data_IF_801621100749
#
_entry.id   IF_801621100749
#
_cell.length_a   1.000
_cell.length_b   1.000
_cell.length_c   1.000
_cell.angle_alpha   90.00
_cell.angle_beta   90.00
_cell.angle_gamma   90.00
#
_symmetry.space_group_name_H-M   'P 1'
#
loop_
_entity.id
_entity.type
_entity.pdbx_description
1 polymer ?
#
# COMPACT_ATOMS: atom_id res chain seq x y z
N UNK A 1 7.07 19.16 -9.53
CA UNK A 1 7.51 17.98 -9.31
C UNK A 1 7.65 17.10 -10.41
N UNK A 2 8.46 16.10 -10.47
CA UNK A 2 8.90 15.06 -11.57
C UNK A 2 7.78 13.88 -11.73
N UNK A 3 7.63 13.86 -12.74
CA UNK A 3 6.47 12.34 -12.56
C UNK A 3 6.97 11.29 -12.45
N UNK A 4 8.38 11.20 -12.81
CA UNK A 4 9.37 10.07 -12.16
C UNK A 4 9.14 9.57 -10.29
N UNK A 5 8.77 10.88 -9.86
CA UNK A 5 9.05 11.17 -8.54
C UNK A 5 7.87 10.50 -7.73
N UNK A 6 6.43 11.16 -8.53
CA UNK A 6 5.46 11.12 -8.74
C UNK A 6 4.93 9.34 -8.61
N UNK A 7 5.14 9.27 -9.77
CA UNK A 7 5.28 7.09 -9.62
C UNK A 7 5.98 6.31 -8.70
N UNK A 8 6.86 6.73 -8.10
CA UNK A 8 7.79 6.12 -6.96
C UNK A 8 6.96 6.18 -6.07
N UNK A 9 6.47 7.43 -5.56
CA UNK A 9 5.29 7.63 -4.29
C UNK A 9 3.84 7.14 -4.91
N UNK A 10 3.71 6.41 -5.74
CA UNK A 10 2.02 5.47 -6.39
C UNK A 10 2.26 4.14 -5.51
N UNK A 11 4.18 3.68 -5.99
CA UNK A 11 4.67 2.62 -5.96
C UNK A 11 5.03 2.16 -4.77
N UNK A 12 5.23 3.19 -3.96
CA UNK A 12 5.31 2.97 -2.31
C UNK A 12 3.91 2.82 -1.69
N UNK A 13 2.89 3.88 -1.98
CA UNK A 13 1.48 3.68 -1.13
C UNK A 13 1.05 2.25 -1.95
N UNK A 14 1.32 1.43 -2.89
CA UNK A 14 0.92 0.06 -3.24
C UNK A 14 1.38 -0.24 -2.29
N UNK A 15 2.34 -0.86 -2.10
CA UNK A 15 2.99 -1.60 -1.21
C UNK A 15 2.86 -1.16 0.15
N UNK A 16 2.57 0.05 0.83
CA UNK A 16 2.35 -0.05 1.72
C UNK A 16 0.93 -0.03 2.29
N UNK A 17 0.05 -0.38 1.05
CA UNK A 17 -1.50 -0.43 1.43
C UNK A 17 -1.72 -2.19 1.27
N UNK A 18 -0.89 -2.92 0.43
CA UNK A 18 -1.16 -4.41 0.48
C UNK A 18 -1.25 -5.18 1.52
N UNK A 19 -2.45 -6.02 1.16
CA UNK A 19 -2.95 -6.87 2.51
C UNK A 19 -1.75 -7.84 2.00
N UNK A 20 -0.94 -8.32 3.42
CA UNK A 20 0.23 -9.15 3.38
C UNK A 20 0.05 -10.20 4.21
N UNK A 21 -1.63 -10.23 5.21
CA UNK A 21 -2.19 -11.29 6.23
C UNK A 21 -1.96 -12.73 5.38
N UNK A 22 -2.08 -12.75 4.40
CA UNK A 22 -2.43 -13.55 3.60
C UNK A 22 -1.00 -14.42 3.26
N UNK A 23 0.69 -14.17 3.43
CA UNK A 23 1.64 -14.98 2.95
C UNK A 23 1.95 -15.93 3.77
N UNK A 24 1.52 -16.73 2.98
CA UNK A 24 1.66 -18.19 3.65
C UNK A 24 3.47 -18.74 4.10
N UNK A 25 4.08 -19.63 4.67
CA UNK A 25 5.65 -20.20 4.63
C UNK A 25 5.34 -21.04 3.34
N UNK A 26 6.22 -20.40 2.48
CA UNK A 26 7.62 -21.33 1.10
C UNK A 26 7.52 -22.12 2.19
N UNK A 27 7.59 -23.37 1.21
CA UNK A 27 8.70 -24.52 1.12
C UNK A 27 9.85 -24.83 1.86
N UNK A 28 10.39 -23.23 1.33
CA UNK A 28 11.90 -23.48 1.76
C UNK A 28 11.77 -23.45 3.22
N UNK A 29 11.17 -22.43 3.84
CA UNK A 29 10.78 -21.64 4.72
C UNK A 29 10.47 -22.59 5.55
N UNK A 30 9.70 -23.90 5.02
CA UNK A 30 9.16 -24.74 6.10
C UNK A 30 10.00 -25.79 6.61
N UNK A 31 10.81 -25.93 5.44
CA UNK A 31 12.03 -26.91 5.45
C UNK A 31 13.21 -26.30 6.27
N UNK A 32 13.53 -25.16 6.38
CA UNK A 32 14.82 -24.45 6.79
C UNK A 32 13.60 -24.21 8.75
N UNK A 33 12.74 -24.50 9.25
CA UNK A 33 11.98 -24.44 10.08
C UNK A 33 12.28 -26.00 11.30
N UNK A 34 12.49 -26.90 10.20
CA UNK A 34 12.76 -28.03 10.41
C UNK A 34 13.79 -28.69 9.99
N UNK A 35 15.18 -27.99 10.12
CA UNK A 35 16.45 -28.63 9.63
C UNK A 35 16.83 -28.90 11.22
N UNK A 36 17.94 -29.97 11.15
CA UNK A 36 18.16 -30.19 12.44
C UNK A 36 19.18 -29.07 12.68
N UNK A 37 18.63 -29.19 14.33
CA UNK A 37 19.83 -27.94 15.33
C UNK A 37 21.08 -28.59 15.47
N UNK A 38 22.17 -28.01 15.43
CA UNK A 38 23.10 -28.61 15.62
C UNK A 38 24.22 -27.39 17.12
N UNK A 39 24.26 -27.62 18.10
CA UNK A 39 25.48 -26.75 18.47
C UNK A 39 26.39 -26.79 19.14
N UNK A 40 27.51 -26.45 19.02
CA UNK A 40 29.01 -26.81 19.32
C UNK A 40 29.04 -25.89 20.67
N UNK A 41 27.72 -26.13 21.58
CA UNK A 41 28.27 -25.26 22.96
C UNK A 41 28.57 -26.70 24.26
N UNK A 42 27.89 -27.32 23.60
CA UNK A 42 28.29 -28.51 24.68
C UNK A 42 28.29 -29.46 23.73
N UNK A 43 30.31 -30.29 23.72
CA UNK A 43 30.65 -31.13 23.28
C UNK A 43 30.42 -32.35 23.45
N UNK A 44 29.55 -33.52 22.75
CA UNK A 44 29.18 -34.52 22.87
C UNK A 44 30.71 -35.17 24.10
N UNK A 45 29.68 -36.04 25.17
CA UNK A 45 30.66 -37.09 25.79
C UNK A 45 31.50 -38.17 24.66
N UNK A 46 32.34 -38.24 24.35
CA UNK A 46 33.18 -39.14 23.90
C UNK A 46 33.43 -41.05 24.50
N UNK A 47 32.55 -41.94 24.76
CA UNK A 47 32.83 -42.50 25.51
C UNK A 47 34.11 -43.54 24.86
N UNK A 48 34.99 -43.87 25.66
CA UNK A 48 35.63 -45.30 25.35
C UNK A 48 35.65 -46.30 25.64
N UNK A 49 35.60 -47.39 24.28
CA UNK A 49 35.05 -48.74 24.43
C UNK A 49 37.01 -49.60 24.18
N UNK A 50 37.11 -50.44 25.09
CA UNK A 50 38.53 -51.61 25.02
C UNK A 50 37.68 -52.58 23.95
N UNK A 51 38.43 -52.59 22.82
CA UNK A 51 38.11 -53.83 21.53
C UNK A 51 38.81 -54.93 22.54
N UNK A 52 37.45 -55.93 21.94
CA UNK A 52 37.69 -56.67 23.03
C UNK A 52 39.46 -58.36 22.06
N UNK A 53 39.08 -58.18 20.78
CA UNK A 53 39.64 -58.61 20.12
C UNK A 53 40.91 -57.96 19.73
N UNK A 54 41.55 -56.73 19.89
CA UNK A 54 42.43 -55.67 19.54
C UNK A 54 43.30 -55.28 20.79
N UNK A 55 42.81 -55.40 22.10
CA UNK A 55 43.40 -54.50 23.27
C UNK A 55 43.16 -53.25 23.27
N UNK A 56 43.14 -52.43 21.55
CA UNK A 56 43.12 -50.90 21.67
C UNK A 56 41.79 -50.28 22.43
N UNK A 57 41.97 -48.95 22.65
CA UNK A 57 41.20 -47.91 23.09
C UNK A 57 40.50 -47.23 22.01
N UNK A 58 39.01 -47.98 21.93
CA UNK A 58 38.78 -47.00 20.46
C UNK A 58 37.73 -45.88 20.68
N UNK A 59 37.38 -44.67 20.70
CA UNK A 59 36.74 -43.50 20.32
C UNK A 59 36.04 -43.94 19.91
N UNK A 60 34.33 -43.84 20.19
CA UNK A 60 33.37 -44.13 19.12
C UNK A 60 32.75 -42.58 19.58
N UNK A 61 32.31 -41.69 18.56
CA UNK A 61 31.02 -40.70 18.54
C UNK A 61 29.31 -41.38 19.43
N UNK A 62 29.23 -40.37 20.29
CA UNK A 62 28.12 -41.26 20.44
C UNK A 62 27.01 -40.78 19.57
N UNK A 63 26.25 -41.36 19.09
CA UNK A 63 24.54 -40.96 18.35
C UNK A 63 23.89 -39.28 19.27
N UNK A 64 23.20 -38.83 18.30
CA UNK A 64 22.60 -37.83 18.28
C UNK A 64 22.12 -37.76 19.18
N UNK A 65 22.14 -36.95 20.18
CA UNK A 65 21.09 -36.71 21.29
C UNK A 65 20.01 -35.99 21.30
N UNK A 66 18.77 -36.42 20.99
CA UNK A 66 17.40 -36.09 21.24
C UNK A 66 17.36 -34.67 21.98
N UNK A 67 17.37 -33.36 21.21
CA UNK A 67 17.44 -32.60 22.07
C UNK A 67 16.06 -31.46 21.62
N UNK A 68 15.24 -31.00 23.07
CA UNK A 68 14.10 -30.11 22.81
C UNK A 68 14.56 -28.80 22.20
N UNK A 69 14.40 -28.35 21.64
CA UNK A 69 14.74 -26.49 21.47
C UNK A 69 13.64 -26.01 21.74
N UNK A 70 13.66 -25.11 23.34
CA UNK A 70 12.61 -24.38 23.77
C UNK A 70 11.81 -23.20 23.10
N UNK A 71 12.50 -23.27 21.87
CA UNK A 71 12.37 -22.41 20.87
C UNK A 71 12.11 -22.54 20.08
N UNK A 72 10.49 -22.52 19.17
CA UNK A 72 10.30 -23.64 18.12
C UNK A 72 11.16 -23.06 16.84
N UNK A 73 11.78 -22.20 16.80
CA UNK A 73 12.20 -21.65 15.16
C UNK A 73 13.93 -20.97 15.83
N UNK A 74 14.15 -20.95 17.20
CA UNK A 74 15.72 -20.33 17.99
C UNK A 74 15.58 -19.50 17.79
N UNK A 75 15.00 -18.22 16.94
CA UNK A 75 14.75 -16.99 16.86
C UNK A 75 13.28 -16.15 17.14
N UNK A 76 13.13 -15.13 17.61
CA UNK A 76 11.94 -14.74 17.99
C UNK A 76 10.52 -14.37 16.43
N UNK A 77 9.73 -14.99 16.25
CA UNK A 77 8.57 -14.53 15.43
C UNK A 77 8.28 -13.25 15.72
N UNK A 78 8.82 -12.18 14.65
CA UNK A 78 8.35 -10.49 14.59
C UNK A 78 6.94 -10.93 14.43
N UNK A 79 6.48 -9.67 15.39
CA UNK A 79 4.90 -9.57 15.44
C UNK A 79 4.40 -8.87 14.33
N UNK A 80 5.34 -8.23 13.54
CA UNK A 80 5.22 -7.43 12.19
C UNK A 80 6.34 -6.94 11.21
N UNK A 81 5.46 -7.60 9.73
CA UNK A 81 6.85 -8.08 8.63
C UNK A 81 7.33 -6.20 8.65
N UNK A 82 8.77 -6.72 8.27
CA UNK A 82 9.40 -5.70 8.00
C UNK A 82 9.11 -4.87 7.07
N UNK A 83 8.06 -4.96 6.14
CA UNK A 83 7.86 -3.97 4.84
C UNK A 83 6.62 -3.68 5.52
N UNK A 84 5.96 -4.20 6.01
CA UNK A 84 4.81 -3.23 6.86
C UNK A 84 5.08 -1.98 7.79
N UNK A 85 5.99 -2.56 8.82
CA UNK A 85 7.29 -1.97 9.51
C UNK A 85 7.92 -0.35 8.92
N UNK A 86 8.34 -1.02 7.88
CA UNK A 86 8.96 0.34 6.69
C UNK A 86 7.89 1.04 6.24
N UNK A 87 6.94 0.68 6.04
CA UNK A 87 5.87 0.60 4.99
C UNK A 87 4.93 2.35 5.95
N UNK A 88 4.80 1.58 7.14
CA UNK A 88 4.54 2.26 7.79
C UNK A 88 4.19 3.30 8.14
N UNK A 89 5.27 4.03 7.74
CA UNK A 89 4.88 5.84 7.66
C UNK A 89 4.08 6.42 6.34
N UNK A 90 3.81 5.49 5.67
CA UNK A 90 2.97 5.78 4.39
C UNK A 90 1.51 5.62 4.95
N UNK A 91 1.22 4.79 5.61
CA UNK A 91 -0.09 4.41 6.13
C UNK A 91 -0.89 5.27 7.05
N UNK A 92 0.44 5.81 8.12
CA UNK A 92 0.10 6.79 9.24
C UNK A 92 -0.30 7.95 8.31
N UNK A 93 0.23 8.70 7.10
CA UNK A 93 0.88 9.84 6.42
C UNK A 93 -0.82 9.82 5.68
N UNK A 94 -1.17 8.81 4.80
CA UNK A 94 -2.62 8.30 3.93
C UNK A 94 -3.48 8.42 5.03
N UNK A 95 -3.21 8.00 6.24
CA UNK A 95 -4.94 8.21 7.06
C UNK A 95 -5.03 9.39 7.86
N UNK A 96 -4.24 10.45 7.65
CA UNK A 96 -4.21 11.45 8.05
C UNK A 96 -4.57 12.77 7.53
N UNK A 97 -4.45 12.50 6.34
CA UNK A 97 -5.27 13.30 5.28
C UNK A 97 -6.06 13.57 4.97
N UNK A 98 -7.58 14.70 4.91
CA UNK A 98 -8.21 15.14 4.10
C UNK A 98 -9.13 13.86 3.57
N UNK A 99 -10.46 14.39 3.71
CA UNK A 99 -11.31 12.58 3.45
C UNK A 99 -11.26 12.29 2.24
N UNK A 100 -11.21 13.59 0.95
CA UNK A 100 -11.33 13.35 -0.70
C UNK A 100 -9.63 12.92 -0.68
N UNK A 101 -8.48 13.45 -0.33
CA UNK A 101 -7.56 13.07 -0.57
C UNK A 101 -7.37 11.63 -0.41
N UNK A 102 -7.23 11.44 1.06
CA UNK A 102 -7.40 9.70 1.54
C UNK A 102 -8.12 8.67 0.73
N UNK A 103 -9.72 8.95 0.51
CA UNK A 103 -10.14 8.52 -0.43
C UNK A 103 -9.85 8.04 -1.72
N UNK A 104 -9.39 8.77 -2.21
CA UNK A 104 -8.85 9.08 -3.80
C UNK A 104 -7.94 7.78 -3.77
N UNK A 105 -6.95 7.83 -2.65
CA UNK A 105 -5.23 7.39 -2.75
C UNK A 105 -5.90 5.76 -2.46
N UNK A 106 -6.98 5.57 -1.38
CA UNK A 106 -7.18 3.85 -1.09
C UNK A 106 -8.06 3.17 -1.84
N UNK A 107 -8.89 4.20 -2.73
CA UNK A 107 -9.64 3.87 -3.77
C UNK A 107 -8.58 3.35 -5.23
N UNK A 108 -7.87 4.22 -5.49
CA UNK A 108 -7.03 4.18 -6.41
C UNK A 108 -5.55 3.01 -6.20
N UNK A 109 -4.71 2.97 -4.99
CA UNK A 109 -3.97 2.13 -4.30
C UNK A 109 -3.66 1.39 -3.49
N UNK A 110 -4.69 0.90 -2.71
CA UNK A 110 -5.03 0.25 -1.98
C UNK A 110 -5.87 -1.17 -2.07
N UNK A 111 -6.47 -0.86 -3.39
CA UNK A 111 -7.46 -1.74 -3.94
C UNK A 111 -8.82 -1.80 -3.00
N UNK A 112 -8.96 -1.25 -2.33
CA UNK A 112 -10.21 -0.99 -1.58
C UNK A 112 -11.26 -0.31 -2.36
N UNK A 113 -12.28 -1.12 -2.55
CA UNK A 113 -13.47 -0.93 -3.45
C UNK A 113 -14.82 -0.23 -2.85
N UNK A 114 -14.50 0.20 -1.53
CA UNK A 114 -15.77 0.83 -0.41
C UNK A 114 -16.24 2.21 -1.63
N UNK A 115 -17.46 1.88 -1.71
CA UNK A 115 -18.44 2.42 -2.08
C UNK A 115 -18.39 3.91 -1.17
N UNK A 116 -18.14 4.35 -0.31
CA UNK A 116 -17.87 5.35 0.61
C UNK A 116 -17.27 6.24 -0.12
N UNK A 117 -15.57 5.39 -0.12
CA UNK A 117 -14.50 6.37 -1.38
C UNK A 117 -15.43 7.05 -2.33
N UNK A 118 -16.01 6.35 -2.87
CA UNK A 118 -16.40 6.58 -4.43
C UNK A 118 -17.58 8.00 -4.30
N UNK A 119 -18.02 7.97 -3.26
CA UNK A 119 -19.15 9.03 -2.91
C UNK A 119 -18.33 10.79 -2.56
N UNK A 120 -17.33 10.07 -1.36
CA UNK A 120 -16.60 11.31 -1.06
C UNK A 120 -15.66 12.19 -2.16
N UNK A 121 -14.84 11.06 -3.23
CA UNK A 121 -14.18 11.49 -4.33
C UNK A 121 -15.31 12.50 -5.29
N UNK A 122 -16.68 11.97 -5.75
CA UNK A 122 -17.48 12.15 -6.56
C UNK A 122 -18.27 13.68 -6.11
N UNK A 123 -18.34 13.65 -4.78
CA UNK A 123 -18.84 14.84 -4.22
C UNK A 123 -18.29 15.76 -4.29
N UNK A 124 -16.72 15.58 -3.88
CA UNK A 124 -15.09 16.87 -4.07
C UNK A 124 -15.46 17.61 -5.62
N UNK A 125 -15.30 16.36 -6.66
CA UNK A 125 -14.90 16.54 -7.59
C UNK A 125 -16.56 17.26 -8.55
N UNK A 126 -17.44 16.95 -7.99
CA UNK A 126 -18.88 18.24 -8.22
C UNK A 126 -18.46 19.45 -8.00
N UNK A 127 -17.96 19.30 -7.02
CA UNK A 127 -17.93 20.85 -5.92
C UNK A 127 -17.08 21.36 -6.77
N UNK A 128 -15.52 20.78 -7.05
CA UNK A 128 -14.71 21.99 -7.83
C UNK A 128 -15.22 22.07 -9.49
N UNK A 129 -15.99 21.41 -9.89
CA UNK A 129 -16.63 21.50 -10.96
C UNK A 129 -17.70 22.82 -11.37
N UNK A 130 -18.26 22.15 -10.13
CA UNK A 130 -19.25 23.90 -9.97
C UNK A 130 -18.41 25.30 -10.53
N UNK A 131 -17.57 24.91 -8.95
CA UNK A 131 -16.48 25.99 -8.69
C UNK A 131 -15.79 26.73 -10.34
N UNK A 132 -15.15 25.99 -11.23
CA UNK A 132 -15.08 26.22 -12.73
C UNK A 132 -15.78 26.23 -13.44
N UNK A 133 -17.05 25.63 -13.27
CA UNK A 133 -18.02 26.09 -14.50
C UNK A 133 -19.00 27.22 -14.16
N UNK A 134 -18.33 28.27 -12.77
CA UNK A 134 -19.46 29.56 -12.81
C UNK A 134 -21.06 29.21 -12.58
N UNK A 135 -21.15 30.60 -12.96
CA UNK A 135 -23.06 30.85 -12.35
C UNK A 135 -23.41 30.44 -13.46
N UNK A 136 -23.43 29.96 -14.59
CA UNK A 136 -23.92 29.13 -15.44
C UNK A 136 -25.15 28.08 -15.20
N UNK A 137 -26.58 28.66 -15.21
CA UNK A 137 -27.71 28.02 -15.12
C UNK A 137 -27.51 26.34 -15.81
N UNK A 138 -27.03 25.23 -15.15
CA UNK A 138 -27.29 24.54 -16.18
C UNK A 138 -29.08 23.34 -16.15
N UNK A 139 -29.50 23.01 -17.48
CA UNK A 139 -30.72 22.55 -17.28
C UNK A 139 -30.90 21.24 -16.13
N UNK A 140 -32.09 20.82 -15.35
CA UNK A 140 -32.12 19.87 -14.62
C UNK A 140 -31.80 18.72 -15.63
N UNK A 141 -32.12 18.38 -16.40
CA UNK A 141 -32.01 17.14 -17.21
C UNK A 141 -30.40 17.03 -17.79
N UNK A 142 -29.80 17.96 -18.18
CA UNK A 142 -28.32 17.95 -17.98
C UNK A 142 -27.63 17.69 -16.84
N UNK A 143 -27.85 18.19 -15.72
CA UNK A 143 -27.42 18.19 -14.52
C UNK A 143 -27.53 16.73 -13.91
N UNK A 144 -28.39 16.15 -14.17
CA UNK A 144 -28.52 14.33 -13.64
C UNK A 144 -27.52 13.88 -14.57
N UNK A 145 -27.62 14.10 -16.17
CA UNK A 145 -26.70 13.34 -16.68
C UNK A 145 -24.75 13.75 -16.19
N UNK A 146 -24.61 14.91 -15.90
CA UNK A 146 -23.55 15.37 -15.64
C UNK A 146 -23.25 14.53 -14.15
N UNK A 147 -23.98 14.54 -13.51
CA UNK A 147 -23.74 13.52 -12.37
C UNK A 147 -23.11 11.77 -12.45
N UNK A 148 -23.92 11.66 -13.20
CA UNK A 148 -23.57 9.94 -14.11
C UNK A 148 -22.20 10.22 -14.72
N UNK A 149 -21.67 11.67 -15.61
CA UNK A 149 -20.23 11.55 -16.37
C UNK A 149 -19.46 12.20 -15.37
N UNK A 150 -19.27 12.67 -14.05
CA UNK A 150 -18.41 12.89 -13.05
C UNK A 150 -17.74 11.65 -12.68
N UNK A 151 -18.97 10.39 -11.68
CA UNK A 151 -18.46 9.10 -11.63
C UNK A 151 -17.85 8.24 -12.68
N UNK A 152 -18.47 8.54 -13.88
CA UNK A 152 -17.55 7.82 -15.43
C UNK A 152 -16.06 8.15 -15.21
N UNK A 153 -15.46 9.72 -15.18
CA UNK A 153 -14.50 10.85 -15.03
C UNK A 153 -13.35 9.76 -14.24
N UNK A 154 -14.00 9.92 -13.04
CA UNK A 154 -13.11 8.97 -12.13
C UNK A 154 -12.87 7.63 -12.05
N UNK A 155 -13.71 6.67 -13.06
CA UNK A 155 -12.95 5.68 -13.26
C UNK A 155 -11.74 5.76 -14.28
N UNK A 156 -12.45 6.75 -15.54
CA UNK A 156 -11.40 7.10 -16.49
C UNK A 156 -10.08 7.29 -15.86
N UNK A 157 -9.68 8.21 -15.20
CA UNK A 157 -8.74 8.72 -14.56
C UNK A 157 -7.94 7.20 -13.58
N UNK A 158 -8.93 6.66 -12.96
CA UNK A 158 -7.79 5.72 -12.60
C UNK A 158 -7.58 4.77 -12.93
N UNK A 159 -8.79 4.39 -14.75
CA UNK A 159 -8.05 3.66 -15.40
C UNK A 159 -6.81 3.49 -16.06
N UNK A 160 -6.83 5.28 -16.28
CA UNK A 160 -5.52 5.98 -16.90
C UNK A 160 -3.90 5.77 -15.92
N UNK A 161 -4.51 5.89 -14.96
CA UNK A 161 -3.15 5.80 -14.00
C UNK A 161 -3.23 4.28 -13.72
N UNK A 162 -3.35 3.28 -13.62
CA UNK A 162 -3.12 2.09 -14.01
C UNK A 162 -2.90 1.13 -15.07
N UNK A 163 -2.59 2.07 -15.85
CA UNK A 163 -2.21 1.57 -17.53
C UNK A 163 -3.17 0.97 -18.03
N UNK A 164 -4.63 0.98 -17.79
CA UNK A 164 -5.45 0.55 -18.20
C UNK A 164 -6.43 1.04 -19.51
N UNK A 165 -6.71 0.64 -20.73
CA UNK A 165 -7.72 1.43 -21.63
C UNK A 165 -8.40 1.87 -20.86
N UNK A 166 -8.49 3.47 -21.53
CA UNK A 166 -9.69 4.84 -21.04
C UNK A 166 -10.85 4.70 -22.34
N UNK A 167 -12.16 4.99 -21.74
CA UNK A 167 -13.26 5.31 -22.50
C UNK A 167 -13.12 5.95 -24.14
N UNK A 168 -13.77 4.95 -25.05
CA UNK A 168 -13.79 6.35 -26.26
C UNK A 168 -14.74 7.46 -26.11
N UNK A 169 -14.89 8.40 -27.01
CA UNK A 169 -15.69 9.28 -26.63
C UNK A 169 -17.09 8.95 -27.70
N UNK A 170 -16.76 7.38 -28.24
CA UNK A 170 -17.86 7.07 -28.81
C UNK A 170 -19.18 6.09 -27.99
N UNK A 171 -18.34 5.21 -27.07
CA UNK A 171 -18.76 4.61 -26.09
C UNK A 171 -19.40 5.54 -24.70
N UNK A 172 -18.58 6.71 -24.27
CA UNK A 172 -18.79 7.90 -23.86
C UNK A 172 -20.60 8.03 -24.48
N UNK A 173 -20.86 8.63 -25.65
CA UNK A 173 -21.88 9.29 -25.76
C UNK A 173 -23.18 8.27 -25.89
N UNK A 174 -22.44 7.00 -26.12
CA UNK A 174 -23.43 5.87 -25.68
C UNK A 174 -23.74 5.37 -24.37
N UNK A 175 -23.28 5.24 -23.55
CA UNK A 175 -23.14 5.23 -22.21
C UNK A 175 -24.04 6.34 -21.69
N UNK A 176 -24.04 7.94 -22.03
CA UNK A 176 -25.11 9.04 -21.59
C UNK A 176 -26.39 9.26 -22.44
N UNK A 177 -26.64 7.95 -23.22
CA UNK A 177 -27.65 8.03 -24.23
C UNK A 177 -27.79 9.37 -24.77
N UNK A 178 -26.80 9.81 -25.39
CA UNK A 178 -26.41 11.04 -26.65
C UNK A 178 -26.30 10.98 -27.73
N UNK A 179 -26.64 11.82 -29.00
CA UNK A 179 -26.43 11.73 -29.96
C UNK A 179 -24.83 11.89 -30.12
N UNK A 180 -23.78 11.83 -30.69
CA UNK A 180 -22.39 11.91 -31.52
C UNK A 180 -21.85 13.52 -31.71
N UNK A 181 -23.43 14.14 -31.81
CA UNK A 181 -23.33 15.30 -32.33
C UNK A 181 -23.47 16.31 -30.92
N UNK A 182 -24.41 15.94 -30.30
CA UNK A 182 -24.49 16.78 -28.91
C UNK A 182 -23.57 16.29 -27.78
N UNK A 183 -23.06 15.21 -27.91
CA UNK A 183 -21.85 14.96 -27.23
C UNK A 183 -20.48 15.77 -27.19
N UNK A 184 -20.05 16.17 -28.36
CA UNK A 184 -18.98 16.92 -28.82
C UNK A 184 -19.33 18.31 -29.23
N UNK A 185 -20.24 18.98 -28.90
CA UNK A 185 -20.46 20.09 -28.60
C UNK A 185 -20.30 20.71 -27.06
N UNK A 186 -21.71 19.84 -26.61
CA UNK A 186 -21.83 20.37 -25.26
C UNK A 186 -21.25 19.31 -24.23
N UNK A 187 -21.02 17.77 -24.21
CA UNK A 187 -20.55 16.96 -23.19
C UNK A 187 -18.94 17.04 -22.88
N UNK A 188 -18.33 16.99 -24.26
CA UNK A 188 -17.09 17.03 -23.96
C UNK A 188 -16.12 18.22 -23.77
N UNK A 189 -16.58 19.36 -23.39
CA UNK A 189 -16.32 20.46 -22.69
C UNK A 189 -15.88 20.03 -20.84
N UNK A 190 -17.12 19.57 -20.17
CA UNK A 190 -17.56 19.36 -19.30
C UNK A 190 -16.90 18.15 -18.86
N UNK A 191 -16.69 17.05 -19.56
CA UNK A 191 -15.87 15.76 -19.79
C UNK A 191 -14.16 16.06 -19.29
N UNK A 192 -13.54 17.11 -20.51
CA UNK A 192 -12.37 17.74 -19.59
C UNK A 192 -12.00 18.17 -18.45
N UNK A 193 -13.33 19.24 -18.16
CA UNK A 193 -13.08 20.28 -16.61
C UNK A 193 -13.45 18.67 -15.99
N UNK A 194 -14.14 17.53 -15.97
CA UNK A 194 -14.04 16.79 -14.56
C UNK A 194 -13.19 16.09 -14.68
N UNK A 195 -12.49 15.13 -16.08
CA UNK A 195 -11.15 14.75 -15.86
C UNK A 195 -9.72 15.24 -15.83
N UNK A 196 -10.15 16.75 -15.56
CA UNK A 196 -8.88 17.97 -15.21
C UNK A 196 -8.82 17.82 -13.60
N UNK A 197 -10.13 17.89 -13.15
CA UNK A 197 -9.93 18.06 -11.69
C UNK A 197 -9.86 17.06 -11.07
N UNK A 198 -10.09 15.80 -11.25
CA UNK A 198 -9.68 14.72 -10.38
C UNK A 198 -8.51 13.95 -10.98
N UNK A 199 -7.87 14.30 -12.79
CA UNK A 199 -6.53 14.23 -12.31
C UNK A 199 -5.29 15.67 -11.38
N UNK A 200 -6.47 16.38 -11.27
CA UNK A 200 -5.64 17.44 -10.02
C UNK A 200 -5.96 16.99 -8.60
N UNK A 201 -6.52 16.06 -8.28
CA UNK A 201 -6.94 15.30 -7.19
C UNK A 201 -5.94 14.74 -7.37
N UNK A 202 -5.60 13.86 -7.99
CA UNK A 202 -4.56 12.51 -7.35
C UNK A 202 -3.09 13.26 -7.43
N UNK A 203 -2.71 14.32 -8.16
CA UNK A 203 -1.56 15.04 -7.49
C UNK A 203 -1.62 15.77 -6.81
N UNK A 204 -2.38 16.62 -5.81
CA UNK A 204 -2.24 17.06 -5.12
C UNK A 204 -2.45 16.59 -3.72
N UNK A 205 -3.00 15.61 -3.94
CA UNK A 205 -3.27 13.61 -2.61
C UNK A 205 -1.98 13.31 -2.59
N UNK A 206 -1.16 12.73 -3.23
CA UNK A 206 0.51 12.67 -3.52
C UNK A 206 1.46 13.59 -3.11
N UNK A 207 0.83 15.01 -3.45
CA UNK A 207 1.80 15.96 -2.85
C UNK A 207 1.82 15.89 -1.50
N UNK A 208 0.48 16.08 -1.05
CA UNK A 208 -0.45 16.03 0.35
C UNK A 208 0.34 14.77 1.47
N UNK A 209 0.21 13.93 0.83
CA UNK A 209 1.07 12.64 1.71
C UNK A 209 2.24 12.60 2.04
N UNK A 210 3.02 13.13 0.94
CA UNK A 210 4.56 13.34 0.91
C UNK A 210 4.92 14.21 2.51
N UNK A 211 4.48 15.42 2.08
CA UNK A 211 4.65 16.62 2.52
C UNK A 211 4.20 16.03 4.13
N UNK A 212 2.77 15.68 4.52
CA UNK A 212 2.45 15.23 5.87
C UNK A 212 3.63 14.14 6.64
N UNK A 213 4.38 12.98 5.47
CA UNK A 213 5.12 12.06 5.77
C UNK A 213 5.93 12.39 6.01
N UNK A 214 6.29 13.36 5.35
CA UNK A 214 8.60 14.35 5.89
C UNK A 214 7.86 14.91 7.04
N UNK A 215 6.62 15.85 7.41
CA UNK A 215 6.91 16.38 8.59
C UNK A 215 6.38 15.58 9.92
N UNK A 216 5.87 14.74 9.88
CA UNK A 216 5.42 13.40 10.64
C UNK A 216 7.11 12.77 10.93
N UNK A 217 7.91 12.04 9.99
CA UNK A 217 9.21 11.98 10.08
C UNK A 217 10.14 12.79 10.89
N UNK A 218 9.86 14.30 10.70
CA UNK A 218 10.84 14.90 11.65
C UNK A 218 10.55 15.32 12.91
N UNK A 219 8.99 15.38 12.99
CA UNK A 219 8.57 15.13 14.21
C UNK A 219 9.16 13.94 15.51
N UNK A 220 8.96 12.89 14.75
CA UNK A 220 8.95 11.96 15.50
C UNK A 220 10.63 11.59 16.10
N UNK A 221 11.07 12.62 14.82
CA UNK A 221 12.73 12.07 14.85
C UNK A 221 13.36 13.02 16.45
N UNK A 222 12.51 14.28 16.24
CA UNK A 222 12.89 15.38 17.48
C UNK A 222 12.29 14.90 18.88
N UNK A 223 11.18 13.75 18.60
CA UNK A 223 10.48 13.51 19.97
C UNK A 223 11.23 12.32 20.40
N UNK A 224 11.75 11.47 19.62
CA UNK A 224 12.88 10.40 19.86
C UNK A 224 14.27 10.97 20.62
N UNK A 225 14.81 12.02 20.15
CA UNK A 225 15.90 12.54 20.33
C UNK A 225 15.79 12.87 21.87
N UNK A 226 14.42 13.95 22.40
CA UNK A 226 13.75 14.33 23.27
C UNK A 226 14.02 13.56 24.49
N UNK A 227 13.09 12.14 23.92
CA UNK A 227 13.32 11.09 25.05
C UNK A 227 14.57 10.48 25.37
N UNK A 228 15.36 10.72 24.71
CA UNK A 228 16.67 9.70 24.75
C UNK A 228 17.46 10.77 25.87
N UNK A 229 16.95 11.95 25.39
CA UNK A 229 17.97 12.97 26.20
C UNK A 229 17.21 12.49 28.14
N UNK A 230 16.33 12.88 27.97
CA UNK A 230 15.23 12.25 29.53
C UNK A 230 15.92 10.79 29.80
N UNK A 231 16.12 10.04 29.47
CA UNK A 231 15.96 8.87 29.94
C UNK A 231 17.89 8.42 30.62
N UNK A 232 18.67 9.60 29.53
CA UNK A 232 19.83 9.16 30.15
C UNK A 232 20.75 10.51 30.47
N UNK A 233 19.47 11.48 31.37
CA UNK A 233 19.46 12.42 31.98
C UNK A 233 19.10 12.32 33.70
N UNK A 234 18.80 10.97 33.56
CA UNK A 234 18.47 10.16 34.64
C UNK A 234 19.18 9.36 35.26
#
# INVERSE_FOLDING_TARGET
>A
MNNQYLQFVREQLIIATADLSGATKGQLEAWLENAMFDTGRYRRKKIRYRDEVTGKMITRDNPPIPGKQSLAKGTSIPLVSQVEFSTSSWRRAVLSLEEHHKAWLLWCYSGNVCWGHQIAITLWAWNEFYTQSGTRKIAEKTRERLKKLIWLAAQDVKSELIGRETYEYQELAELMEVSKSTWTETYRPHWGIMRGCIAGLDRDALISVMHLRSQQKVANTKYCKTELKRVFSA
#
